data_IF_747085352723
#
_entry.id   IF_747085352723
#
_cell.length_a   1.000
_cell.length_b   1.000
_cell.length_c   1.000
_cell.angle_alpha   90.00
_cell.angle_beta   90.00
_cell.angle_gamma   90.00
#
_symmetry.space_group_name_H-M   'P 1'
#
loop_
_entity.id
_entity.type
_entity.pdbx_description
1 polymer ?
#
# COMPACT_ATOMS: atom_id res chain seq x y z
N UNK A 1 -11.88 52.87 -37.24
CA UNK A 1 -12.52 52.28 -36.29
C UNK A 1 -12.74 52.56 -34.56
N UNK A 2 -13.00 52.93 -33.98
CA UNK A 2 -12.97 53.46 -32.31
C UNK A 2 -12.97 52.62 -31.82
N UNK A 3 -12.16 52.03 -31.05
CA UNK A 3 -12.10 50.66 -29.74
C UNK A 3 -13.35 51.05 -29.24
N UNK A 4 -14.54 50.27 -29.34
CA UNK A 4 -15.64 50.10 -28.51
C UNK A 4 -14.98 50.03 -26.77
N UNK A 5 -15.72 51.14 -25.85
CA UNK A 5 -15.00 51.10 -24.62
C UNK A 5 -16.06 50.56 -23.98
N UNK A 6 -16.39 49.63 -23.02
CA UNK A 6 -14.95 48.51 -22.58
C UNK A 6 -15.24 47.52 -23.14
N UNK A 7 -13.99 46.84 -23.72
CA UNK A 7 -13.41 45.53 -23.98
C UNK A 7 -14.36 44.52 -23.75
N UNK A 8 -14.78 43.82 -24.82
CA UNK A 8 -15.53 42.85 -24.77
C UNK A 8 -14.98 42.05 -23.72
N UNK A 9 -16.12 41.08 -22.94
CA UNK A 9 -15.33 40.72 -21.42
C UNK A 9 -14.90 40.98 -20.21
N UNK A 10 -15.76 42.15 -20.21
CA UNK A 10 -14.81 42.97 -18.82
C UNK A 10 -16.29 43.66 -18.20
N UNK A 11 -16.23 43.70 -17.19
CA UNK A 11 -17.59 43.99 -15.99
C UNK A 11 -16.73 45.12 -14.85
N UNK A 12 -18.01 46.03 -15.15
CA UNK A 12 -17.59 47.64 -14.00
C UNK A 12 -16.97 46.91 -12.52
N UNK A 13 -16.51 46.91 -11.78
CA UNK A 13 -16.68 46.82 -10.31
C UNK A 13 -17.17 48.42 -9.56
N UNK A 14 -17.34 48.06 -8.26
CA UNK A 14 -17.51 49.54 -7.43
C UNK A 14 -16.12 49.61 -7.06
N UNK A 15 -15.83 50.87 -7.12
CA UNK A 15 -15.06 51.93 -6.74
C UNK A 15 -14.73 52.79 -5.87
N UNK A 16 -13.89 52.86 -4.90
CA UNK A 16 -13.82 53.45 -3.03
C UNK A 16 -13.86 55.07 -3.58
N UNK A 17 -13.13 55.72 -5.12
CA UNK A 17 -13.23 56.98 -5.79
C UNK A 17 -13.91 57.09 -5.68
N UNK A 18 -14.51 58.27 -6.02
CA UNK A 18 -15.68 59.30 -6.69
C UNK A 18 -15.05 59.38 -8.13
N UNK A 19 -15.95 59.47 -9.06
CA UNK A 19 -15.35 59.71 -10.66
C UNK A 19 -14.59 58.60 -11.24
N UNK A 20 -14.02 57.67 -10.56
CA UNK A 20 -12.86 56.79 -11.49
C UNK A 20 -14.29 55.23 -11.65
N UNK A 21 -13.94 54.87 -12.80
CA UNK A 21 -14.78 53.80 -13.23
C UNK A 21 -13.54 52.49 -14.18
N UNK A 22 -13.50 51.37 -12.59
CA UNK A 22 -12.71 50.58 -12.60
C UNK A 22 -13.48 49.06 -13.29
N UNK A 23 -12.63 48.52 -14.35
CA UNK A 23 -13.43 47.48 -15.35
C UNK A 23 -12.10 46.19 -15.12
N UNK A 24 -13.06 44.84 -14.84
CA UNK A 24 -12.61 43.98 -14.32
C UNK A 24 -12.56 42.49 -15.81
N UNK A 25 -11.66 41.99 -15.63
CA UNK A 25 -12.41 40.55 -16.68
C UNK A 25 -13.48 39.74 -16.31
N UNK A 26 -14.60 39.82 -17.14
CA UNK A 26 -15.44 38.80 -16.22
C UNK A 26 -14.81 37.39 -15.86
N UNK A 27 -15.30 37.34 -14.76
CA UNK A 27 -14.62 35.70 -14.47
C UNK A 27 -14.95 34.59 -15.35
N UNK A 28 -14.64 33.56 -16.01
CA UNK A 28 -15.14 32.66 -16.65
C UNK A 28 -16.23 31.84 -16.40
N UNK A 29 -17.16 31.97 -17.05
CA UNK A 29 -18.53 31.19 -16.72
C UNK A 29 -18.01 29.96 -16.28
N UNK A 30 -18.46 30.11 -14.98
CA UNK A 30 -18.17 28.70 -14.02
C UNK A 30 -19.27 27.87 -15.17
N UNK A 31 -18.89 26.61 -15.93
CA UNK A 31 -19.80 25.92 -16.30
C UNK A 31 -20.09 24.92 -15.07
N UNK A 32 -20.67 25.20 -14.38
CA UNK A 32 -21.37 24.44 -12.99
C UNK A 32 -21.55 23.21 -13.84
N UNK A 33 -20.96 21.78 -13.89
CA UNK A 33 -21.80 20.88 -14.56
C UNK A 33 -22.66 20.42 -13.80
N UNK A 34 -23.61 20.03 -14.39
CA UNK A 34 -25.07 19.90 -13.53
C UNK A 34 -24.47 18.23 -12.32
N UNK A 35 -25.22 18.79 -11.43
CA UNK A 35 -25.18 18.04 -10.05
C UNK A 35 -26.08 16.75 -10.16
N UNK A 36 -25.47 15.45 -10.77
CA UNK A 36 -25.64 14.29 -11.43
C UNK A 36 -26.34 14.08 -9.88
N UNK A 37 -27.52 13.78 -9.70
CA UNK A 37 -28.03 12.83 -8.78
C UNK A 37 -28.40 11.70 -9.22
N UNK A 38 -28.01 10.63 -8.83
CA UNK A 38 -28.56 9.44 -9.26
C UNK A 38 -30.19 8.92 -8.29
N UNK A 39 -30.96 9.53 -8.61
CA UNK A 39 -32.28 9.27 -8.52
C UNK A 39 -32.94 7.82 -9.17
N UNK A 40 -33.40 7.06 -8.11
CA UNK A 40 -33.82 5.44 -8.13
C UNK A 40 -35.35 5.84 -9.20
N UNK A 41 -35.49 5.08 -10.64
CA UNK A 41 -36.22 5.28 -11.93
C UNK A 41 -37.22 4.16 -11.00
N UNK A 42 -37.74 4.06 -10.27
CA UNK A 42 -38.81 3.44 -10.16
C UNK A 42 -39.40 4.26 -8.16
N UNK A 43 -38.84 4.86 -7.84
CA UNK A 43 -39.57 5.34 -6.11
C UNK A 43 -38.86 7.31 -6.22
N UNK A 44 -37.87 7.40 -7.28
CA UNK A 44 -37.26 9.21 -7.00
C UNK A 44 -36.22 9.02 -5.99
N UNK A 45 -36.13 8.07 -5.33
CA UNK A 45 -35.67 8.16 -4.16
C UNK A 45 -33.94 8.29 -4.50
N UNK A 46 -32.95 8.07 -3.49
CA UNK A 46 -31.29 8.29 -3.84
C UNK A 46 -31.17 7.32 -3.98
N UNK A 47 -30.36 6.95 -4.27
CA UNK A 47 -29.65 5.61 -4.81
C UNK A 47 -28.21 6.05 -4.27
N UNK A 48 -27.64 4.68 -3.45
CA UNK A 48 -25.79 4.44 -3.47
C UNK A 48 -25.41 3.04 -4.26
N UNK A 49 -24.37 3.16 -4.56
CA UNK A 49 -23.80 2.11 -4.56
C UNK A 49 -23.25 1.32 -3.58
N UNK A 50 -23.66 -0.42 -3.43
CA UNK A 50 -23.55 -1.23 -2.83
C UNK A 50 -22.55 -1.89 -3.19
N UNK A 51 -21.75 -2.42 -2.03
CA UNK A 51 -20.59 -3.26 -2.04
C UNK A 51 -20.51 -4.19 -2.17
N UNK A 52 -21.84 -5.11 -1.62
CA UNK A 52 -22.19 -6.35 -1.04
C UNK A 52 -22.91 -7.05 -2.39
N UNK A 53 -23.47 -6.01 -3.56
CA UNK A 53 -24.29 -6.74 -4.27
C UNK A 53 -23.49 -6.33 -5.61
N UNK A 54 -22.02 -4.98 -5.59
CA UNK A 54 -21.38 -4.44 -6.44
C UNK A 54 -22.64 -3.83 -8.21
N UNK A 55 -23.71 -3.12 -7.20
CA UNK A 55 -24.22 -2.55 -7.57
C UNK A 55 -24.83 -1.14 -7.21
N UNK A 56 -25.80 -0.26 -8.05
CA UNK A 56 -26.41 0.95 -7.38
C UNK A 56 -27.61 0.60 -6.95
N UNK A 57 -28.20 0.58 -5.74
CA UNK A 57 -29.25 0.11 -4.72
C UNK A 57 -29.95 1.44 -4.13
N UNK A 58 -31.52 0.83 -4.22
CA UNK A 58 -32.40 2.17 -3.75
C UNK A 58 -32.48 1.45 -2.22
N UNK A 59 -32.20 1.84 -0.93
CA UNK A 59 -32.67 1.71 -0.05
C UNK A 59 -34.18 1.75 0.51
N UNK A 60 -34.96 2.74 -0.10
CA UNK A 60 -36.22 3.05 -0.20
C UNK A 60 -36.81 1.81 -0.78
N UNK A 61 -36.81 1.21 -1.92
CA UNK A 61 -37.77 0.16 -2.48
C UNK A 61 -37.07 -1.10 -2.76
N UNK A 62 -35.85 -1.18 -2.61
CA UNK A 62 -35.20 -1.88 -3.47
C UNK A 62 -35.18 -2.55 -4.54
N UNK A 63 -35.17 -1.17 -5.51
CA UNK A 63 -34.34 -0.97 -6.64
C UNK A 63 -32.71 -1.40 -6.94
N UNK A 64 -32.62 -2.26 -7.57
CA UNK A 64 -31.42 -2.63 -8.27
C UNK A 64 -31.15 -2.68 -9.71
N UNK A 65 -29.66 -2.07 -9.57
CA UNK A 65 -29.10 -1.51 -11.19
C UNK A 65 -28.15 -1.76 -10.95
N UNK A 66 -27.77 -3.17 -11.64
CA UNK A 66 -25.99 -3.52 -11.93
C UNK A 66 -25.06 -2.57 -12.75
N UNK A 67 -24.19 -1.79 -12.27
CA UNK A 67 -23.44 -0.96 -13.48
C UNK A 67 -23.24 -1.80 -14.66
N UNK A 68 -23.43 -0.97 -15.89
CA UNK A 68 -22.75 -1.41 -17.12
C UNK A 68 -21.15 -1.84 -16.44
N UNK A 69 -20.83 -3.29 -16.28
CA UNK A 69 -19.53 -2.80 -15.77
C UNK A 69 -18.58 -2.84 -17.74
N UNK A 70 -17.98 -2.45 -18.30
CA UNK A 70 -17.49 -1.80 -19.24
C UNK A 70 -15.85 -2.79 -18.82
N UNK A 71 -15.74 -4.16 -18.77
CA UNK A 71 -14.48 -4.83 -18.21
C UNK A 71 -13.47 -4.82 -19.50
N UNK A 72 -12.50 -3.83 -18.64
CA UNK A 72 -11.30 -3.43 -20.10
C UNK A 72 -10.04 -4.10 -19.69
N UNK A 73 -9.39 -5.13 -18.28
CA UNK A 73 -8.85 -5.55 -18.44
C UNK A 73 -7.70 -4.94 -17.94
N UNK A 74 -6.93 -6.12 -18.64
CA UNK A 74 -5.26 -5.53 -19.04
C UNK A 74 -5.28 -5.12 -20.51
N UNK A 75 -6.07 -5.34 -20.69
CA UNK A 75 -6.40 -4.16 -22.51
C UNK A 75 -6.43 -2.50 -21.56
N UNK A 76 -6.68 -2.89 -20.67
CA UNK A 76 -7.03 -0.82 -20.40
C UNK A 76 -6.03 -0.15 -20.60
N UNK A 77 -6.71 1.11 -21.39
CA UNK A 77 -5.94 1.81 -22.23
C UNK A 77 -4.64 2.20 -21.19
N UNK A 78 -3.44 2.54 -22.04
CA UNK A 78 -1.71 2.99 -21.05
C UNK A 78 -1.75 3.82 -21.97
N UNK A 79 -1.14 5.08 -21.18
CA UNK A 79 -0.62 6.00 -21.51
C UNK A 79 1.14 6.32 -21.97
N UNK A 80 1.59 6.98 -23.03
CA UNK A 80 2.54 7.45 -22.95
C UNK A 80 3.31 8.91 -22.25
N UNK A 81 4.24 8.76 -21.75
CA UNK A 81 4.91 10.11 -21.16
C UNK A 81 5.23 11.23 -21.88
N UNK A 82 3.96 11.43 -23.21
CA UNK A 82 3.82 12.44 -23.90
C UNK A 82 3.48 13.71 -23.64
N UNK A 83 3.81 15.35 -23.97
CA UNK A 83 3.16 16.37 -23.37
C UNK A 83 1.52 16.52 -24.30
N UNK A 84 1.39 15.63 -25.55
CA UNK A 84 -0.05 15.53 -26.37
C UNK A 84 -0.78 14.66 -24.81
N UNK A 85 -0.30 13.39 -24.42
CA UNK A 85 -1.35 13.04 -23.67
C UNK A 85 -1.74 13.44 -22.55
N UNK A 86 -1.15 14.17 -21.69
CA UNK A 86 -0.89 14.96 -20.72
C UNK A 86 -2.28 15.78 -20.87
N UNK A 87 -1.68 17.03 -21.97
CA UNK A 87 -2.65 18.08 -22.33
C UNK A 87 -4.36 17.52 -22.95
N UNK A 88 -4.51 16.02 -22.82
CA UNK A 88 -5.69 14.87 -23.23
C UNK A 88 -6.24 14.62 -22.05
N UNK A 89 -5.56 14.50 -21.26
CA UNK A 89 -6.60 13.87 -19.78
C UNK A 89 -7.76 14.62 -18.72
N UNK A 90 -8.65 13.85 -19.22
CA UNK A 90 -9.72 14.43 -18.35
C UNK A 90 -9.44 15.00 -16.59
N UNK A 91 -10.02 15.81 -15.91
CA UNK A 91 -9.76 16.72 -14.71
C UNK A 91 -11.21 15.80 -14.07
N UNK A 92 -10.92 16.72 -12.95
CA UNK A 92 -12.23 16.29 -12.11
C UNK A 92 -12.55 14.96 -11.77
N UNK A 93 -13.92 14.60 -10.92
CA UNK A 93 -14.12 13.61 -10.86
C UNK A 93 -15.67 13.37 -11.84
N UNK A 94 -15.69 13.97 -12.43
CA UNK A 94 -16.90 14.20 -13.30
C UNK A 94 -18.25 14.15 -12.71
N UNK A 95 -17.77 14.03 -11.64
CA UNK A 95 -19.26 14.97 -10.94
C UNK A 95 -18.75 15.75 -9.59
N UNK A 96 -19.51 16.48 -8.87
CA UNK A 96 -19.47 17.49 -8.18
C UNK A 96 -19.57 16.57 -6.83
N UNK A 97 -17.93 16.93 -6.19
CA UNK A 97 -18.02 16.07 -4.67
C UNK A 97 -17.07 17.47 -3.48
N UNK A 98 -17.37 16.90 -2.61
CA UNK A 98 -16.85 17.49 -1.47
C UNK A 98 -15.38 17.07 -0.73
N UNK A 99 -14.31 17.93 -0.80
CA UNK A 99 -13.19 17.34 -0.16
C UNK A 99 -13.32 17.44 1.27
N UNK A 100 -12.93 16.11 1.87
CA UNK A 100 -12.58 16.35 3.34
C UNK A 100 -11.35 15.87 3.66
N UNK A 101 -10.73 17.25 4.56
CA UNK A 101 -9.47 17.25 4.90
C UNK A 101 -9.32 17.08 6.16
N UNK A 102 -8.77 16.05 6.46
CA UNK A 102 -8.16 15.98 7.98
C UNK A 102 -6.75 16.87 8.63
N UNK A 103 -6.96 17.39 10.01
CA UNK A 103 -5.73 17.94 10.35
C UNK A 103 -5.11 16.78 11.16
N UNK A 104 -5.14 16.16 11.75
CA UNK A 104 -4.47 14.52 11.79
C UNK A 104 -3.51 13.81 11.65
N UNK A 105 -3.98 13.31 10.18
CA UNK A 105 -3.62 12.62 9.49
C UNK A 105 -2.96 12.98 7.99
N UNK A 106 -3.69 14.46 7.91
CA UNK A 106 -3.27 15.05 6.81
C UNK A 106 -4.09 14.11 5.29
N UNK A 107 -5.05 13.36 5.41
CA UNK A 107 -5.96 12.51 4.60
C UNK A 107 -6.85 13.46 3.78
N UNK A 108 -6.77 13.44 2.39
CA UNK A 108 -7.84 14.36 1.58
C UNK A 108 -8.95 13.16 0.91
N UNK A 109 -10.26 13.22 1.47
CA UNK A 109 -10.90 12.22 1.13
C UNK A 109 -12.00 12.96 0.60
N UNK A 110 -12.47 12.65 -0.67
CA UNK A 110 -13.59 12.93 -1.65
C UNK A 110 -14.90 12.29 -1.19
N UNK A 111 -16.03 12.79 -0.74
CA UNK A 111 -17.37 12.39 -0.29
C UNK A 111 -18.48 12.81 -1.47
N UNK A 112 -19.71 12.48 -1.49
CA UNK A 112 -20.81 12.95 -2.09
C UNK A 112 -21.24 13.96 -1.70
N UNK A 113 -21.99 15.16 -2.34
CA UNK A 113 -21.92 16.62 -1.91
C UNK A 113 -22.91 16.57 -0.90
N UNK A 114 -23.65 15.62 -0.81
CA UNK A 114 -25.18 15.08 0.26
C UNK A 114 -25.14 14.10 1.45
N UNK A 115 -23.71 13.63 1.30
CA UNK A 115 -22.91 12.76 2.61
C UNK A 115 -22.26 13.98 3.43
N UNK A 116 -23.00 13.53 4.50
CA UNK A 116 -21.99 14.33 6.13
C UNK A 116 -21.44 13.46 6.61
N UNK A 117 -20.51 13.49 6.77
CA UNK A 117 -19.16 12.68 7.78
C UNK A 117 -18.58 13.79 8.54
N UNK A 118 -18.46 13.40 9.89
CA UNK A 118 -17.67 14.16 10.67
C UNK A 118 -16.54 13.47 10.97
N UNK A 119 -16.18 12.18 10.69
CA UNK A 119 -14.56 12.03 11.03
C UNK A 119 -13.90 11.30 9.77
N UNK A 120 -12.39 11.14 9.76
CA UNK A 120 -11.67 11.09 8.81
C UNK A 120 -12.04 9.00 9.14
N UNK A 121 -11.77 9.05 7.78
CA UNK A 121 -11.89 7.06 7.80
C UNK A 121 -10.52 6.70 8.21
N UNK A 122 -9.43 7.34 7.59
CA UNK A 122 -8.25 6.76 7.71
C UNK A 122 -7.81 6.60 10.12
N UNK A 123 -7.99 7.69 10.33
CA UNK A 123 -7.59 8.16 11.84
C UNK A 123 -8.55 8.05 12.94
N UNK A 124 -9.96 8.03 12.26
CA UNK A 124 -11.27 8.22 12.93
C UNK A 124 -11.08 9.58 14.07
N UNK A 125 -10.29 10.53 13.83
CA UNK A 125 -10.66 11.91 14.19
C UNK A 125 -11.47 12.89 13.48
N UNK A 126 -12.21 13.69 15.15
CA UNK A 126 -12.87 14.36 13.87
C UNK A 126 -12.53 16.21 13.89
N UNK A 127 -11.02 15.95 13.83
CA UNK A 127 -10.63 17.33 13.24
C UNK A 127 -10.23 17.15 11.81
N UNK A 128 -11.83 17.66 11.03
CA UNK A 128 -11.93 17.46 9.81
C UNK A 128 -12.46 18.38 8.94
N UNK A 129 -12.09 18.96 7.89
CA UNK A 129 -12.44 20.21 7.30
C UNK A 129 -13.36 19.74 6.23
N UNK A 130 -14.57 20.54 5.59
CA UNK A 130 -15.19 20.05 4.25
C UNK A 130 -14.81 21.50 3.75
N UNK A 131 -14.32 20.71 2.49
CA UNK A 131 -13.97 22.05 1.19
C UNK A 131 -14.48 21.62 -0.08
N UNK A 132 -14.62 22.64 -1.32
CA UNK A 132 -15.28 21.64 -2.30
C UNK A 132 -14.09 20.83 -2.82
N UNK A 133 -14.52 20.14 -3.53
CA UNK A 133 -12.68 19.01 -4.28
C UNK A 133 -12.53 19.94 -5.09
N UNK A 134 -11.38 19.65 -5.43
CA UNK A 134 -10.04 19.99 -6.63
C UNK A 134 -11.15 19.60 -8.15
N UNK A 135 -10.56 20.56 -8.96
CA UNK A 135 -11.09 20.26 -10.35
C UNK A 135 -10.06 19.71 -11.57
N UNK A 136 -8.80 20.49 -11.06
CA UNK A 136 -7.77 20.45 -11.52
C UNK A 136 -7.27 18.67 -11.41
N UNK A 137 -7.40 18.13 -10.35
CA UNK A 137 -6.85 17.11 -10.33
C UNK A 137 -7.11 15.57 -11.96
N UNK A 138 -5.86 14.73 -11.67
CA UNK A 138 -6.26 13.79 -13.18
C UNK A 138 -7.53 13.16 -12.74
N UNK A 139 -8.26 12.77 -13.80
CA UNK A 139 -9.72 11.73 -13.44
C UNK A 139 -8.99 10.26 -13.36
N UNK A 140 -9.38 9.28 -12.26
CA UNK A 140 -9.44 7.61 -13.00
C UNK A 140 -9.85 7.22 -13.89
N UNK A 141 -9.52 6.61 -14.69
CA UNK A 141 -10.00 6.17 -16.15
C UNK A 141 -10.63 4.46 -15.82
N UNK A 142 -9.68 3.66 -14.34
CA UNK A 142 -9.67 2.60 -14.11
C UNK A 142 -10.49 2.55 -13.28
N UNK A 143 -11.09 1.67 -12.66
CA UNK A 143 -11.10 1.10 -11.11
C UNK A 143 -11.66 -0.46 -11.31
N UNK A 144 -10.81 -0.45 -9.67
CA UNK A 144 -11.51 -2.56 -9.49
C UNK A 144 -12.76 -2.49 -8.95
N UNK A 145 -13.74 -2.90 -8.85
CA UNK A 145 -14.80 -2.96 -8.24
C UNK A 145 -14.55 -3.75 -6.93
N UNK A 146 -15.69 -3.32 -5.76
CA UNK A 146 -15.73 -4.44 -4.59
C UNK A 146 -16.70 -5.57 -5.01
N UNK A 147 -15.80 -6.30 -4.28
CA UNK A 147 -16.16 -7.95 -4.54
C UNK A 147 -17.09 -8.55 -3.58
N UNK A 148 -16.19 -8.08 -1.82
CA UNK A 148 -16.39 -8.91 -1.13
C UNK A 148 -17.44 -7.69 0.04
N UNK A 149 -17.76 -8.68 0.83
CA UNK A 149 -19.35 -8.01 1.50
C UNK A 149 -18.50 -7.57 3.16
N UNK A 150 -19.61 -6.94 3.96
CA UNK A 150 -18.60 -6.59 4.77
C UNK A 150 -18.78 -7.42 6.34
N UNK A 151 -19.90 -8.26 6.12
CA UNK A 151 -19.91 -9.64 7.08
C UNK A 151 -18.98 -10.71 6.83
N UNK A 152 -18.24 -10.89 5.44
CA UNK A 152 -17.04 -11.92 4.86
C UNK A 152 -16.14 -11.15 5.79
N UNK A 153 -15.64 -9.86 5.58
CA UNK A 153 -14.67 -9.05 6.45
C UNK A 153 -14.87 -9.04 7.56
N UNK A 154 -16.06 -9.12 8.53
CA UNK A 154 -16.14 -9.26 9.51
C UNK A 154 -15.52 -10.57 10.54
N UNK A 155 -16.06 -11.89 9.53
CA UNK A 155 -15.89 -13.39 9.45
C UNK A 155 -14.40 -13.21 9.87
N UNK A 156 -13.72 -12.84 8.76
CA UNK A 156 -12.09 -12.88 8.63
C UNK A 156 -11.28 -12.06 9.23
N UNK A 157 -12.01 -11.00 9.82
CA UNK A 157 -11.46 -10.39 10.90
C UNK A 157 -11.02 -10.78 12.16
N UNK A 158 -12.79 -11.55 12.63
CA UNK A 158 -12.42 -12.39 13.55
C UNK A 158 -11.54 -13.15 13.50
N UNK A 159 -11.39 -14.51 12.36
CA UNK A 159 -10.14 -15.17 12.31
C UNK A 159 -8.93 -14.79 12.40
N UNK A 160 -8.86 -13.53 11.50
CA UNK A 160 -7.53 -13.08 11.54
C UNK A 160 -6.70 -12.00 12.81
N UNK A 161 -7.73 -11.50 14.19
CA UNK A 161 -6.86 -11.51 15.13
C UNK A 161 -6.90 -12.24 16.66
N UNK A 162 -7.82 -13.76 15.74
CA UNK A 162 -7.72 -15.11 16.73
C UNK A 162 -6.43 -15.66 15.98
N UNK A 163 -5.42 -15.64 15.26
CA UNK A 163 -4.84 -16.38 14.33
C UNK A 163 -3.62 -16.10 15.00
N UNK A 164 -3.30 -15.65 16.27
CA UNK A 164 -1.98 -15.80 16.94
C UNK A 164 -1.95 -15.67 18.51
N UNK A 165 -1.53 -16.78 19.12
CA UNK A 165 -1.30 -16.64 20.66
C UNK A 165 -0.59 -15.64 21.25
N UNK A 166 -0.11 -14.75 20.54
CA UNK A 166 0.58 -13.82 20.60
C UNK A 166 -0.10 -12.60 21.34
N UNK A 167 -1.35 -12.76 20.37
CA UNK A 167 -2.29 -11.24 20.37
C UNK A 167 -3.53 -11.59 22.11
N UNK A 168 -3.99 -10.43 22.53
CA UNK A 168 -4.90 -10.71 23.41
C UNK A 168 -6.10 -11.66 23.54
N UNK A 169 -6.69 -12.93 24.42
CA UNK A 169 -7.87 -13.38 23.55
C UNK A 169 -9.42 -12.89 23.29
N UNK A 170 -9.63 -12.08 24.00
CA UNK A 170 -10.33 -10.63 24.01
C UNK A 170 -10.71 -10.00 22.45
N UNK A 171 -9.34 -9.97 21.93
CA UNK A 171 -9.46 -9.07 20.49
C UNK A 171 -10.46 -9.77 19.52
N UNK A 172 -10.56 -10.81 19.59
CA UNK A 172 -11.77 -11.42 18.68
C UNK A 172 -13.03 -10.93 18.46
N UNK A 173 -13.42 -10.64 20.10
CA UNK A 173 -14.87 -10.10 20.05
C UNK A 173 -14.75 -8.61 19.79
N UNK A 174 -13.82 -7.75 19.45
CA UNK A 174 -13.83 -6.77 18.97
C UNK A 174 -14.06 -6.73 17.24
N UNK A 175 -13.77 -7.55 16.76
CA UNK A 175 -14.12 -7.81 15.26
C UNK A 175 -15.55 -7.82 14.78
N UNK A 176 -16.44 -8.16 15.38
CA UNK A 176 -17.77 -8.17 15.42
C UNK A 176 -18.05 -6.67 15.48
N UNK A 177 -18.04 -5.64 16.57
CA UNK A 177 -18.15 -3.89 16.45
C UNK A 177 -17.16 -3.41 15.53
N UNK A 178 -16.51 -3.99 14.76
CA UNK A 178 -15.86 -3.16 13.59
C UNK A 178 -16.73 -2.67 12.68
N UNK A 179 -16.56 -1.42 12.39
CA UNK A 179 -17.07 -1.18 11.08
C UNK A 179 -16.16 -0.66 10.09
N UNK A 180 -16.50 -1.40 8.58
CA UNK A 180 -15.01 -1.21 7.70
C UNK A 180 -16.26 0.06 6.76
N UNK A 181 -15.08 1.00 6.38
CA UNK A 181 -15.65 1.84 5.56
C UNK A 181 -14.80 1.67 4.67
N UNK A 182 -16.03 1.45 3.34
CA UNK A 182 -15.34 1.39 2.11
C UNK A 182 -14.81 2.61 1.17
N UNK A 183 -14.01 2.61 0.65
CA UNK A 183 -12.96 3.77 -0.07
C UNK A 183 -11.99 3.03 -0.79
N UNK A 184 -11.95 4.30 -2.05
CA UNK A 184 -11.44 3.78 -3.40
C UNK A 184 -9.61 4.77 -2.79
N UNK A 185 -9.02 4.05 -2.88
CA UNK A 185 -7.53 4.65 -2.84
C UNK A 185 -6.63 4.53 -4.27
N UNK A 186 -5.60 5.65 -4.42
CA UNK A 186 -5.32 6.18 -6.14
C UNK A 186 -3.88 5.36 -6.18
N UNK A 187 -3.91 4.86 -6.63
CA UNK A 187 -2.85 3.81 -7.15
C UNK A 187 -2.08 4.32 -9.00
N UNK A 188 -1.31 4.43 -8.91
CA UNK A 188 -0.62 4.18 -10.55
C UNK A 188 0.23 3.14 -10.86
N UNK A 189 -0.20 2.41 -12.22
CA UNK A 189 0.50 1.18 -12.70
C UNK A 189 1.37 1.34 -13.62
N UNK A 190 2.52 1.06 -13.65
CA UNK A 190 3.76 1.33 -14.77
C UNK A 190 3.93 0.13 -15.46
N UNK A 191 4.70 -0.25 -17.03
CA UNK A 191 4.69 -0.85 -17.58
C UNK A 191 5.89 0.00 -18.35
N UNK A 192 7.23 -1.08 -18.63
CA UNK A 192 8.26 -0.95 -18.99
C UNK A 192 8.98 -1.47 -19.15
N UNK A 193 9.53 -2.11 -20.31
CA UNK A 193 11.17 -2.99 -20.40
C UNK A 193 12.61 -2.09 -19.53
N UNK A 194 12.80 -3.31 -18.68
CA UNK A 194 14.42 -2.76 -18.72
C UNK A 194 15.32 -3.65 -19.12
N UNK A 195 16.56 -2.90 -19.53
CA UNK A 195 17.50 -3.33 -20.47
C UNK A 195 18.79 -3.22 -19.65
N UNK A 196 19.76 -3.85 -18.95
CA UNK A 196 20.90 -3.47 -18.52
C UNK A 196 21.98 -4.90 -19.27
N UNK A 197 23.17 -3.98 -19.07
CA UNK A 197 24.32 -4.76 -19.39
C UNK A 197 25.30 -4.11 -18.30
N UNK A 198 25.80 -5.48 -17.52
CA UNK A 198 25.95 -5.30 -16.23
C UNK A 198 27.99 -5.93 -16.28
N UNK A 199 28.66 -5.66 -15.74
CA UNK A 199 30.30 -6.12 -15.41
C UNK A 199 30.46 -6.00 -14.26
N UNK A 200 31.00 -7.36 -13.64
CA UNK A 200 31.63 -7.63 -11.98
C UNK A 200 32.39 -7.67 -12.10
N UNK A 201 33.54 -7.76 -11.23
CA UNK A 201 34.26 -8.99 -10.54
C UNK A 201 33.93 -10.08 -9.41
N UNK A 202 33.92 -11.41 -9.96
CA UNK A 202 32.83 -12.52 -9.31
C UNK A 202 34.10 -13.40 -8.66
N UNK A 203 34.17 -13.89 -7.40
CA UNK A 203 34.98 -14.69 -6.88
C UNK A 203 34.35 -15.95 -7.59
N UNK A 204 35.31 -17.06 -7.17
CA UNK A 204 35.64 -18.61 -7.75
C UNK A 204 36.82 -18.84 -7.06
N UNK A 205 36.36 -19.70 -6.59
CA UNK A 205 37.23 -20.48 -4.75
C UNK A 205 38.36 -21.45 -5.51
N UNK A 206 39.32 -21.42 -5.99
CA UNK A 206 40.28 -22.28 -6.01
C UNK A 206 41.15 -22.70 -5.36
N UNK A 207 41.85 -23.98 -5.29
CA UNK A 207 42.88 -24.59 -4.72
C UNK A 207 44.29 -24.86 -5.38
N UNK A 208 45.22 -24.62 -4.71
CA UNK A 208 46.54 -24.33 -5.30
C UNK A 208 47.31 -25.49 -4.05
N UNK A 209 48.21 -26.75 -4.89
CA UNK A 209 49.03 -26.96 -3.29
C UNK A 209 50.48 -25.94 -3.30
N UNK A 210 50.48 -26.18 -2.04
CA UNK A 210 51.71 -25.07 -1.45
C UNK A 210 52.38 -26.18 -0.66
N UNK A 211 53.98 -26.09 -0.43
CA UNK A 211 54.82 -26.80 -0.14
C UNK A 211 55.56 -27.79 -0.69
N UNK A 212 56.69 -28.51 -0.52
CA UNK A 212 57.70 -29.43 -1.15
C UNK A 212 58.24 -30.49 -0.08
N UNK A 213 57.81 -32.33 -0.81
CA UNK A 213 58.08 -33.10 -0.10
C UNK A 213 56.76 -33.13 1.19
N UNK A 214 56.89 -34.01 2.05
CA UNK A 214 56.02 -34.63 3.55
C UNK A 214 55.29 -33.19 3.89
N UNK A 215 55.58 -31.58 3.71
CA UNK A 215 54.59 -30.41 3.61
C UNK A 215 53.90 -29.88 3.12
N UNK A 216 53.54 -31.04 1.68
CA UNK A 216 52.83 -30.24 1.01
C UNK A 216 51.08 -30.16 1.72
N UNK A 217 50.76 -28.83 1.62
CA UNK A 217 49.43 -28.52 1.70
C UNK A 217 48.57 -27.80 0.45
N UNK A 218 47.29 -28.04 0.88
CA UNK A 218 45.68 -27.26 0.27
C UNK A 218 45.86 -26.54 0.59
N UNK A 219 46.05 -25.09 -0.41
CA UNK A 219 45.49 -23.83 0.06
C UNK A 219 44.51 -23.55 -0.82
N UNK A 220 43.44 -22.72 0.03
CA UNK A 220 42.20 -22.36 -1.07
C UNK A 220 42.58 -21.20 -0.77
N UNK A 221 42.30 -20.41 -2.12
CA UNK A 221 42.23 -18.99 -2.18
C UNK A 221 40.72 -18.55 -3.15
N UNK A 222 40.65 -17.13 -2.96
CA UNK A 222 39.76 -16.68 -4.15
C UNK A 222 40.30 -16.19 -4.93
N UNK A 223 39.52 -16.91 -6.67
CA UNK A 223 40.74 -15.78 -7.82
C UNK A 223 39.21 -15.03 -8.10
N UNK A 224 39.55 -13.45 -8.35
CA UNK A 224 38.34 -12.55 -8.87
C UNK A 224 38.47 -12.40 -10.43
N UNK A 225 37.64 -12.87 -11.09
CA UNK A 225 37.04 -12.84 -12.75
C UNK A 225 36.44 -12.07 -12.67
N UNK A 226 36.69 -10.93 -13.96
CA UNK A 226 35.70 -10.31 -14.44
C UNK A 226 34.66 -11.43 -15.17
N UNK A 227 33.33 -10.84 -14.76
CA UNK A 227 32.04 -11.64 -15.93
C UNK A 227 31.43 -10.57 -16.25
N UNK A 228 30.78 -10.53 -17.67
CA UNK A 228 29.70 -9.61 -17.78
C UNK A 228 28.78 -10.00 -18.47
N UNK A 229 27.12 -9.15 -18.39
CA UNK A 229 26.44 -9.73 -18.74
C UNK A 229 24.81 -9.18 -19.34
N UNK A 230 23.79 -9.60 -19.91
CA UNK A 230 22.80 -8.58 -20.17
C UNK A 230 21.87 -9.06 -19.74
N UNK A 231 20.99 -8.17 -18.69
CA UNK A 231 19.45 -8.72 -18.33
C UNK A 231 18.51 -8.14 -18.49
N UNK A 232 17.07 -8.73 -19.52
CA UNK A 232 16.00 -8.13 -19.92
C UNK A 232 15.15 -7.86 -19.10
N UNK A 233 14.32 -7.22 -18.36
CA UNK A 233 12.97 -7.62 -17.61
C UNK A 233 12.03 -6.88 -18.56
N UNK A 234 11.11 -7.68 -18.31
CA UNK A 234 9.72 -6.87 -18.73
C UNK A 234 8.32 -6.43 -17.57
N UNK A 235 8.22 -5.50 -16.81
CA UNK A 235 7.36 -5.06 -15.92
C UNK A 235 5.98 -4.58 -16.27
N UNK A 236 5.07 -5.46 -16.07
CA UNK A 236 3.78 -5.23 -16.59
C UNK A 236 2.85 -5.38 -15.44
N UNK A 237 2.27 -3.94 -15.24
CA UNK A 237 1.36 -3.04 -14.23
C UNK A 237 1.72 -3.08 -12.84
N UNK A 238 2.84 -2.32 -12.89
CA UNK A 238 4.04 -2.43 -11.58
C UNK A 238 3.04 -1.58 -10.96
N UNK A 239 2.47 -2.05 -9.83
CA UNK A 239 1.77 -1.03 -8.74
C UNK A 239 2.69 -0.05 -7.51
N UNK A 240 1.98 1.21 -7.95
CA UNK A 240 2.55 1.80 -7.14
C UNK A 240 1.66 2.97 -6.53
N UNK A 241 1.47 3.25 -5.08
CA UNK A 241 0.33 4.21 -4.60
C UNK A 241 0.21 5.25 -4.67
N UNK A 242 -0.68 5.63 -4.72
CA UNK A 242 -0.81 7.35 -5.03
C UNK A 242 -1.14 7.93 -4.22
N UNK A 243 -0.99 7.60 -2.94
CA UNK A 243 -1.49 7.89 -1.71
C UNK A 243 -0.36 7.68 -0.56
N UNK A 244 0.02 9.07 0.41
CA UNK A 244 1.25 9.17 1.38
C UNK A 244 0.63 9.03 2.67
N UNK A 245 -0.82 8.98 3.43
CA UNK A 245 -1.31 9.10 4.39
C UNK A 245 -1.39 7.50 4.97
N UNK A 246 -1.29 6.59 3.84
CA UNK A 246 -1.41 5.22 4.30
C UNK A 246 0.05 4.77 4.64
N UNK A 247 0.17 3.94 5.56
CA UNK A 247 1.47 2.79 5.64
C UNK A 247 2.06 2.43 4.57
N UNK A 248 3.16 2.23 3.76
CA UNK A 248 3.64 1.86 2.69
C UNK A 248 3.81 -0.03 3.30
N UNK A 249 3.84 -0.19 4.65
CA UNK A 249 3.81 -2.03 5.16
C UNK A 249 2.68 -2.29 4.97
N UNK A 250 0.99 -1.78 5.34
CA UNK A 250 0.48 -2.47 5.10
C UNK A 250 -0.33 -2.31 3.46
N UNK A 251 0.27 -1.40 2.75
CA UNK A 251 -0.55 -1.30 1.50
C UNK A 251 0.39 -2.51 0.37
N UNK A 252 1.73 -2.59 1.26
CA UNK A 252 2.91 -4.13 0.22
C UNK A 252 1.97 -4.87 0.62
N UNK A 253 1.59 -5.27 1.93
CA UNK A 253 0.45 -6.57 2.17
C UNK A 253 -0.57 -6.96 1.37
N UNK A 254 -1.45 -6.01 1.56
CA UNK A 254 -2.73 -6.43 0.35
C UNK A 254 -2.47 -5.43 -1.31
N UNK A 255 -1.39 -5.34 -1.47
CA UNK A 255 -1.04 -4.85 -2.84
C UNK A 255 -1.38 -6.08 -4.17
N UNK A 256 -1.44 -7.63 -3.55
CA UNK A 256 -2.08 -8.35 -4.46
C UNK A 256 -3.77 -7.87 -4.88
N UNK A 257 -3.69 -7.50 -6.21
CA UNK A 257 -4.64 -7.48 -6.64
C UNK A 257 -4.86 -8.00 -8.18
N UNK A 258 -6.07 -7.96 -8.75
CA UNK A 258 -6.32 -8.87 -10.10
C UNK A 258 -6.74 -7.88 -11.03
N UNK A 259 -5.66 -7.27 -11.94
CA UNK A 259 -6.00 -6.53 -12.86
C UNK A 259 -6.44 -6.63 -14.03
N UNK A 260 -6.88 -7.85 -13.87
CA UNK A 260 -7.68 -8.86 -15.12
C UNK A 260 -9.06 -7.99 -14.85
N UNK A 261 -9.87 -7.83 -13.45
CA UNK A 261 -10.95 -7.34 -13.39
C UNK A 261 -10.98 -5.77 -13.15
N UNK A 262 -10.09 -5.06 -13.60
CA UNK A 262 -10.13 -3.77 -14.29
C UNK A 262 -11.84 -3.14 -15.04
N UNK A 263 -12.40 -2.10 -14.51
CA UNK A 263 -13.56 -1.99 -15.25
C UNK A 263 -13.28 -0.30 -15.63
N UNK A 264 -13.71 0.42 -16.21
CA UNK A 264 -13.99 1.74 -16.89
C UNK A 264 -14.34 2.42 -15.67
N UNK A 265 -13.74 3.65 -15.48
CA UNK A 265 -14.64 4.25 -14.35
C UNK A 265 -15.74 5.52 -14.80
N UNK A 266 -16.86 5.13 -13.84
CA UNK A 266 -17.89 5.97 -14.38
C UNK A 266 -18.38 6.54 -12.94
N UNK A 267 -18.62 7.63 -12.65
CA UNK A 267 -18.81 8.48 -11.46
C UNK A 267 -20.13 7.48 -10.06
N UNK A 268 -20.87 6.67 -11.10
CA UNK A 268 -21.92 5.99 -10.24
C UNK A 268 -21.28 4.84 -9.06
N UNK A 269 -19.80 4.76 -9.36
CA UNK A 269 -19.19 3.79 -8.47
C UNK A 269 -18.73 4.73 -7.08
N UNK A 270 -18.85 5.79 -7.83
CA UNK A 270 -18.35 6.90 -5.79
C UNK A 270 -19.64 7.13 -5.42
N UNK A 271 -20.98 6.54 -6.04
CA UNK A 271 -22.38 7.09 -5.03
C UNK A 271 -22.14 6.41 -3.77
N UNK A 272 -22.77 7.10 -2.83
CA UNK A 272 -22.09 6.07 -1.54
C UNK A 272 -20.53 5.93 -0.77
N UNK A 273 -19.81 6.10 -1.79
CA UNK A 273 -18.59 5.38 -1.61
C UNK A 273 -17.51 6.74 -1.69
N UNK A 274 -16.77 6.74 -0.63
CA UNK A 274 -15.64 7.40 -0.18
C UNK A 274 -14.35 7.71 -1.45
N UNK A 275 -13.52 8.35 -1.41
CA UNK A 275 -12.66 8.21 -2.78
C UNK A 275 -11.33 8.97 -2.11
N UNK A 276 -10.34 8.68 -2.52
CA UNK A 276 -9.08 9.25 -2.19
C UNK A 276 -8.62 9.81 -3.16
N UNK A 277 -8.04 11.36 -3.03
CA UNK A 277 -7.42 12.18 -4.16
C UNK A 277 -5.58 11.23 -4.39
N UNK A 278 -5.13 11.46 -5.38
CA UNK A 278 -3.66 11.16 -5.01
C UNK A 278 -3.09 12.25 -4.39
N UNK A 279 -1.87 12.17 -3.64
CA UNK A 279 -1.27 12.99 -3.27
C UNK A 279 0.32 12.90 -3.94
N UNK A 280 0.25 11.83 -4.01
CA UNK A 280 1.30 11.46 -4.89
C UNK A 280 1.38 11.69 -6.69
N UNK A 281 1.78 12.82 -6.71
CA UNK A 281 2.31 13.23 -7.99
C UNK A 281 2.55 11.88 -9.04
N UNK A 282 2.43 11.99 -10.12
CA UNK A 282 2.69 10.58 -11.37
C UNK A 282 4.24 10.57 -11.41
N UNK A 283 4.86 11.97 -11.60
CA UNK A 283 6.60 12.21 -11.55
C UNK A 283 7.40 11.58 -10.42
N UNK A 284 6.39 11.46 -9.07
CA UNK A 284 7.14 10.81 -7.80
C UNK A 284 6.61 9.39 -7.75
N UNK A 285 5.83 9.06 -8.44
CA UNK A 285 5.32 7.80 -8.51
C UNK A 285 6.15 6.94 -9.41
N UNK A 286 6.46 7.81 -10.18
CA UNK A 286 7.23 7.36 -11.40
C UNK A 286 8.74 7.03 -11.42
N UNK A 287 9.38 7.88 -10.27
CA UNK A 287 10.86 7.69 -10.26
C UNK A 287 10.58 6.46 -8.99
N UNK A 288 10.25 6.29 -8.12
CA UNK A 288 9.69 4.89 -7.37
C UNK A 288 9.49 4.15 -7.76
N UNK A 289 8.69 3.99 -9.23
CA UNK A 289 8.61 2.94 -10.03
C UNK A 289 9.88 2.55 -10.89
N UNK A 290 10.60 3.52 -11.29
CA UNK A 290 12.24 3.01 -11.35
C UNK A 290 13.17 2.62 -10.77
N UNK A 291 13.24 2.88 -9.36
CA UNK A 291 13.76 2.60 -8.12
C UNK A 291 13.87 1.53 -8.10
N UNK A 292 12.26 1.01 -8.05
CA UNK A 292 11.99 -1.06 -7.93
C UNK A 292 12.53 -1.33 -8.91
N UNK A 293 12.31 -0.56 -10.50
CA UNK A 293 12.44 -1.37 -11.82
C UNK A 293 14.35 -1.90 -11.54
N UNK A 294 14.42 -1.14 -11.30
CA UNK A 294 16.29 -0.74 -11.31
C UNK A 294 17.00 -1.76 -9.98
N UNK A 295 16.13 -1.64 -8.80
CA UNK A 295 16.62 -2.67 -7.68
C UNK A 295 16.08 -4.42 -8.32
N UNK A 296 15.05 -4.27 -8.88
CA UNK A 296 15.00 -6.05 -9.39
C UNK A 296 15.55 -6.09 -10.74
N UNK A 297 16.30 -5.56 -11.53
CA UNK A 297 16.87 -5.38 -12.79
C UNK A 297 18.78 -5.38 -12.02
N UNK A 298 18.81 -4.86 -11.28
CA UNK A 298 19.93 -5.38 -10.29
C UNK A 298 20.36 -6.66 -9.98
N UNK A 299 19.37 -6.94 -9.51
CA UNK A 299 18.78 -8.50 -8.72
C UNK A 299 19.01 -9.47 -9.56
N UNK A 300 18.16 -9.22 -11.00
CA UNK A 300 18.45 -10.08 -12.09
C UNK A 300 20.01 -10.16 -12.86
N UNK A 301 20.81 -9.07 -12.86
CA UNK A 301 21.84 -9.35 -13.42
C UNK A 301 23.09 -9.87 -12.19
N UNK A 302 22.68 -9.65 -11.16
CA UNK A 302 23.28 -10.01 -9.88
C UNK A 302 23.20 -12.12 -9.85
N UNK A 303 22.08 -12.83 -10.33
CA UNK A 303 21.77 -13.59 -10.14
C UNK A 303 22.31 -14.79 -11.82
N UNK A 304 22.68 -13.64 -12.48
CA UNK A 304 23.27 -14.28 -13.79
C UNK A 304 25.10 -14.69 -13.85
N UNK A 305 25.41 -13.98 -12.35
CA UNK A 305 26.74 -14.11 -12.06
C UNK A 305 27.06 -15.68 -11.81
N UNK A 306 28.30 -16.30 -11.40
CA UNK A 306 28.90 -17.54 -11.22
C UNK A 306 28.60 -17.36 -9.58
N UNK A 307 28.88 -16.63 -8.87
CA UNK A 307 28.58 -15.93 -7.46
C UNK A 307 27.86 -15.33 -7.12
N UNK A 308 27.51 -15.19 -5.76
CA UNK A 308 26.93 -13.86 -5.61
C UNK A 308 28.37 -13.04 -4.09
N UNK A 309 29.16 -13.53 -4.21
CA UNK A 309 30.16 -12.89 -3.45
C UNK A 309 30.76 -12.09 -4.90
N UNK A 310 30.98 -10.68 -5.24
CA UNK A 310 31.45 -10.17 -6.16
C UNK A 310 31.38 -8.54 -5.87
N UNK A 311 32.68 -7.65 -6.48
CA UNK A 311 33.33 -6.57 -6.26
C UNK A 311 33.20 -5.98 -7.76
N UNK A 312 33.01 -4.73 -7.74
CA UNK A 312 33.06 -4.00 -8.48
C UNK A 312 32.39 -3.93 -9.45
N UNK A 313 31.21 -4.14 -8.81
CA UNK A 313 29.62 -3.91 -9.48
C UNK A 313 29.63 -2.87 -10.37
N UNK A 314 29.12 -2.62 -11.94
CA UNK A 314 28.88 -1.91 -12.63
C UNK A 314 27.45 -2.46 -13.56
N UNK A 315 26.52 -1.13 -13.70
CA UNK A 315 25.52 -1.63 -14.83
C UNK A 315 24.74 -0.42 -15.43
N UNK A 316 24.97 -0.52 -16.81
CA UNK A 316 24.17 0.56 -17.53
C UNK A 316 22.95 0.06 -17.72
N UNK A 317 21.82 0.97 -17.37
CA UNK A 317 20.47 0.76 -17.02
C UNK A 317 19.97 1.45 -18.31
N UNK A 318 19.02 0.86 -19.19
CA UNK A 318 18.05 1.58 -20.35
C UNK A 318 16.62 0.89 -19.85
N UNK A 319 15.43 2.54 -20.12
CA UNK A 319 14.19 1.98 -20.25
C UNK A 319 13.44 2.00 -21.17
N UNK A 320 12.43 0.81 -21.79
CA UNK A 320 11.77 1.25 -22.97
C UNK A 320 10.41 1.12 -22.87
N UNK A 321 9.86 1.46 -23.59
CA UNK A 321 8.12 0.87 -23.65
C UNK A 321 7.31 1.30 -22.00
N UNK A 322 8.10 2.98 -22.23
CA UNK A 322 7.28 3.35 -20.83
C UNK A 322 5.97 3.85 -21.14
N UNK A 323 4.76 3.06 -19.97
CA UNK A 323 3.62 3.81 -20.18
C UNK A 323 3.07 3.15 -18.85
N UNK A 324 1.66 4.45 -18.34
CA UNK A 324 1.05 4.60 -17.07
C UNK A 324 -0.56 4.38 -17.00
N UNK A 325 -1.05 4.10 -16.50
CA UNK A 325 -2.00 3.99 -15.36
C UNK A 325 -2.38 4.75 -14.24
N UNK A 326 -3.47 5.53 -14.25
CA UNK A 326 -4.52 5.98 -12.78
C UNK A 326 -5.69 4.74 -12.51
N UNK A 327 -5.41 4.13 -11.46
CA UNK A 327 -6.60 3.62 -11.08
C UNK A 327 -6.81 4.01 -9.88
N UNK A 328 -7.98 3.24 -9.52
CA UNK A 328 -8.75 3.34 -8.40
C UNK A 328 -9.01 2.03 -7.80
N UNK A 329 -8.15 1.62 -6.46
CA UNK A 329 -7.93 0.15 -5.65
C UNK A 329 -9.50 0.38 -4.34
N UNK A 330 -10.36 -0.67 -4.71
CA UNK A 330 -11.10 -0.80 -3.55
C UNK A 330 -10.62 -1.42 -2.21
N UNK A 331 -10.79 -0.46 -1.19
CA UNK A 331 -10.24 -1.04 -0.08
C UNK A 331 -11.50 -0.37 1.05
N UNK A 332 -11.22 -1.57 2.78
CA UNK A 332 -11.92 -1.24 3.08
C UNK A 332 -10.98 -0.56 4.43
N UNK A 333 -11.32 0.55 5.50
CA UNK A 333 -11.06 0.56 6.64
C UNK A 333 -11.78 0.68 7.55
N UNK A 334 -11.07 0.27 8.63
CA UNK A 334 -11.49 0.49 9.79
C UNK A 334 -10.66 0.81 11.55
N UNK A 335 -11.08 1.14 12.18
CA UNK A 335 -10.08 1.63 13.46
C UNK A 335 -10.73 1.06 14.41
N UNK A 336 -10.18 0.58 15.11
CA UNK A 336 -10.91 0.00 16.60
C UNK A 336 -10.32 0.14 17.62
N UNK A 337 -10.17 0.46 19.04
CA UNK A 337 -9.48 0.74 20.03
C UNK A 337 -9.01 -0.61 21.24
N UNK A 338 -8.33 -0.52 21.53
CA UNK A 338 -7.72 -1.82 22.33
C UNK A 338 -7.04 -0.34 23.15
N UNK A 339 -7.26 -0.88 24.65
CA UNK A 339 -6.89 -0.31 25.70
C UNK A 339 -6.72 1.33 25.88
N UNK A 340 -7.48 2.16 25.12
CA UNK A 340 -7.25 3.36 24.78
C UNK A 340 -6.56 4.10 23.92
N UNK A 341 -5.99 2.81 23.35
CA UNK A 341 -4.84 3.28 21.81
C UNK A 341 -5.75 2.76 20.43
N UNK A 342 -5.83 3.34 19.52
CA UNK A 342 -6.41 3.43 17.74
C UNK A 342 -5.53 2.29 17.69
N UNK A 343 -6.34 1.21 16.62
CA UNK A 343 -5.42 0.11 15.64
C UNK A 343 -5.84 0.53 14.59
N UNK A 344 -5.59 0.23 13.41
CA UNK A 344 -5.57 0.28 12.06
C UNK A 344 -5.87 -1.11 11.57
N UNK A 345 -6.51 -1.28 10.37
CA UNK A 345 -7.19 -2.50 9.81
C UNK A 345 -7.23 -2.07 7.84
N UNK A 346 -6.73 -2.70 7.52
CA UNK A 346 -7.13 -2.63 5.72
C UNK A 346 -7.50 -4.12 5.31
N UNK A 347 -8.48 -3.71 4.57
CA UNK A 347 -8.92 -5.21 4.33
C UNK A 347 -8.67 -4.71 2.39
N UNK A 348 -8.73 -5.32 1.67
CA UNK A 348 -8.43 -5.72 0.05
C UNK A 348 -10.05 -5.94 -0.34
N UNK A 349 -10.77 -4.91 -1.15
CA UNK A 349 -12.12 -5.18 -1.17
C UNK A 349 -12.48 -6.05 -2.68
N UNK A 350 -11.58 -6.65 -2.78
CA UNK A 350 -11.22 -7.42 -4.30
C UNK A 350 -11.35 -9.11 -3.81
N UNK A 351 -10.42 -9.22 -2.80
CA UNK A 351 -10.16 -10.63 -2.38
C UNK A 351 -10.10 -10.99 -1.01
N UNK A 352 -10.43 -9.77 0.05
CA UNK A 352 -10.87 -9.70 1.35
C UNK A 352 -9.71 -10.18 2.05
N UNK A 353 -8.51 -9.80 1.70
CA UNK A 353 -7.51 -10.28 2.61
C UNK A 353 -6.83 -9.00 3.45
N UNK A 354 -6.74 -9.55 4.80
CA UNK A 354 -6.55 -8.49 6.03
C UNK A 354 -5.38 -8.41 6.33
N UNK A 355 -5.02 -6.92 6.91
CA UNK A 355 -3.70 -6.36 7.28
C UNK A 355 -4.09 -5.06 8.10
N UNK A 356 -3.46 -4.88 9.28
CA UNK A 356 -3.69 -3.97 10.09
C UNK A 356 -2.75 -4.11 11.43
N UNK A 357 -2.42 -3.63 12.35
CA UNK A 357 -1.83 -3.13 13.66
C UNK A 357 -2.71 -4.22 14.33
N UNK A 358 -2.06 -5.13 15.26
CA UNK A 358 -2.68 -6.12 16.47
C UNK A 358 -1.94 -5.59 18.00
N UNK A 359 -2.18 -5.39 18.96
CA UNK A 359 -1.80 -5.50 20.31
C UNK A 359 -1.28 -6.36 20.52
N UNK A 360 0.03 -6.62 21.00
CA UNK A 360 0.61 -7.73 21.34
C UNK A 360 0.83 -7.62 22.68
N UNK A 361 -0.08 -8.69 23.38
CA UNK A 361 0.20 -9.46 24.89
C UNK A 361 1.43 -10.03 25.23
N UNK A 362 2.47 -8.87 25.74
CA UNK A 362 3.90 -8.38 25.90
C UNK A 362 4.06 -9.79 27.35
N UNK A 363 2.86 -9.89 28.38
CA UNK A 363 2.48 -10.96 29.25
C UNK A 363 2.82 -12.51 28.95
N UNK A 364 2.32 -12.54 27.86
CA UNK A 364 2.58 -14.43 27.05
C UNK A 364 3.43 -14.04 26.72
N UNK A 365 4.59 -13.23 25.83
CA UNK A 365 5.92 -13.17 25.50
C UNK A 365 6.49 -13.83 26.50
N UNK A 366 6.86 -12.80 27.67
CA UNK A 366 7.80 -13.00 28.68
C UNK A 366 7.28 -14.60 29.58
N UNK A 367 6.36 -14.89 29.76
CA UNK A 367 5.65 -16.48 29.93
C UNK A 367 6.19 -17.59 29.17
N UNK A 368 5.81 -16.92 27.89
CA UNK A 368 7.14 -17.90 26.96
C UNK A 368 8.35 -18.14 26.92
N UNK A 369 8.86 -16.77 26.96
CA UNK A 369 10.54 -17.02 27.16
C UNK A 369 10.93 -17.14 28.41
N UNK A 370 10.31 -16.95 29.28
CA UNK A 370 10.80 -17.51 30.91
C UNK A 370 10.76 -19.41 31.14
N UNK A 371 9.58 -19.61 30.05
CA UNK A 371 9.04 -21.32 29.80
C UNK A 371 10.13 -21.60 28.96
N UNK A 372 10.74 -21.30 27.95
CA UNK A 372 12.21 -21.92 27.44
C UNK A 372 13.06 -21.85 27.54
N UNK A 373 13.80 -21.01 29.09
CA UNK A 373 14.56 -20.91 29.93
C UNK A 373 14.89 -22.02 30.87
N UNK A 374 13.39 -22.40 31.12
CA UNK A 374 13.10 -23.35 32.82
C UNK A 374 13.97 -24.21 32.62
N UNK A 375 14.22 -25.05 31.31
CA UNK A 375 15.22 -26.43 31.11
C UNK A 375 16.70 -26.33 31.27
N UNK A 376 17.29 -25.12 30.85
CA UNK A 376 18.49 -25.00 31.34
C UNK A 376 19.02 -24.51 32.26
N UNK A 377 17.83 -23.45 32.81
CA UNK A 377 18.06 -23.42 34.38
C UNK A 377 18.20 -24.78 35.16
N UNK A 378 17.48 -25.57 35.11
CA UNK A 378 17.39 -26.76 36.02
C UNK A 378 18.01 -27.69 35.80
N UNK A 379 18.57 -27.70 34.35
CA UNK A 379 20.09 -28.83 34.35
C UNK A 379 21.24 -28.04 34.30
N UNK A 380 21.26 -26.48 34.47
CA UNK A 380 22.25 -25.90 35.06
C UNK A 380 22.72 -26.26 36.21
N UNK A 381 21.33 -25.90 37.18
CA UNK A 381 21.70 -26.37 38.74
C UNK A 381 21.89 -27.73 38.97
N UNK A 382 21.19 -28.67 38.04
CA UNK A 382 21.67 -30.44 37.98
C UNK A 382 23.29 -30.26 37.60
N UNK A 383 23.88 -29.70 36.86
CA UNK A 383 25.31 -29.98 36.33
C UNK A 383 26.14 -28.78 37.45
N UNK A 384 25.58 -28.36 38.08
CA UNK A 384 26.63 -27.68 38.87
C UNK A 384 26.60 -28.44 40.07
N UNK A 385 25.26 -28.89 40.92
CA UNK A 385 25.57 -30.13 41.65
C UNK A 385 26.10 -31.61 41.58
N UNK A 386 26.41 -31.64 40.43
CA UNK A 386 27.17 -33.19 39.88
C UNK A 386 28.75 -33.23 39.88
N UNK A 387 29.09 -31.38 39.46
CA UNK A 387 30.44 -30.97 39.51
C UNK A 387 30.85 -30.98 40.91
N UNK A 388 30.06 -30.43 41.73
CA UNK A 388 30.49 -29.99 43.38
C UNK A 388 30.71 -31.48 43.76
N UNK A 389 30.30 -32.41 43.26
CA UNK A 389 29.50 -33.36 43.69
C UNK A 389 30.96 -34.74 43.21
N UNK A 390 31.72 -33.93 42.42
CA UNK A 390 32.78 -34.84 41.49
C UNK A 390 32.60 -35.76 40.60
N UNK A 391 31.35 -35.57 40.00
CA UNK A 391 30.71 -36.47 38.98
C UNK A 391 31.00 -35.73 37.86
N UNK A 392 32.45 -36.48 36.70
CA UNK A 392 32.41 -36.44 35.47
C UNK A 392 31.46 -36.20 34.55
N UNK A 393 30.22 -36.73 35.32
CA UNK A 393 28.78 -36.30 34.03
C UNK A 393 28.38 -34.95 34.01
N UNK A 394 28.58 -34.23 34.92
CA UNK A 394 28.49 -32.86 35.09
C UNK A 394 29.04 -31.75 33.48
N UNK A 395 30.38 -32.11 33.37
CA UNK A 395 29.97 -31.53 31.93
C UNK A 395 29.71 -32.04 30.93
N UNK A 396 28.84 -33.00 30.82
CA UNK A 396 28.14 -33.22 29.55
C UNK A 396 27.11 -32.87 30.06
N UNK A 397 26.10 -32.83 31.32
CA UNK A 397 24.96 -31.84 31.38
C UNK A 397 24.99 -30.34 31.13
N UNK A 398 26.22 -30.05 31.19
CA UNK A 398 26.76 -28.60 30.93
C UNK A 398 26.33 -28.45 29.74
N UNK A 399 27.11 -29.24 28.78
CA UNK A 399 27.14 -29.08 27.06
C UNK A 399 26.32 -29.17 26.92
N UNK A 400 24.90 -29.79 27.09
CA UNK A 400 23.51 -29.60 27.05
C UNK A 400 22.59 -28.42 27.32
N UNK A 401 23.04 -28.19 28.40
CA UNK A 401 22.73 -26.79 29.15
C UNK A 401 22.55 -25.38 28.26
N UNK A 402 23.91 -25.75 27.66
CA UNK A 402 24.18 -24.54 26.74
C UNK A 402 23.75 -24.79 25.59
N UNK A 403 23.65 -26.11 25.25
CA UNK A 403 22.65 -26.22 23.50
C UNK A 403 21.45 -25.68 23.72
N UNK A 404 20.76 -26.09 24.69
CA UNK A 404 18.89 -25.49 25.35
C UNK A 404 18.95 -24.21 25.12
N UNK A 405 20.18 -23.26 26.33
CA UNK A 405 20.09 -22.07 26.36
C UNK A 405 20.47 -21.41 24.73
N UNK A 406 21.16 -21.66 24.49
CA UNK A 406 21.14 -21.32 22.76
C UNK A 406 20.00 -21.39 21.52
N UNK A 407 19.21 -22.35 22.10
CA UNK A 407 17.74 -22.30 21.34
C UNK A 407 16.60 -21.64 21.61
N UNK A 408 17.10 -21.36 23.10
CA UNK A 408 15.74 -20.54 23.87
C UNK A 408 16.18 -19.44 23.69
N UNK A 409 17.18 -19.08 23.28
CA UNK A 409 17.51 -17.78 22.73
C UNK A 409 17.49 -17.18 21.63
N UNK A 410 17.88 -17.94 19.99
CA UNK A 410 17.11 -18.29 18.75
C UNK A 410 15.53 -18.08 19.00
N UNK A 411 14.71 -18.65 19.89
CA UNK A 411 13.43 -18.57 19.91
C UNK A 411 12.89 -17.34 20.46
N UNK A 412 13.88 -16.99 21.04
CA UNK A 412 13.64 -15.48 22.20
C UNK A 412 13.29 -13.93 21.06
N UNK A 413 14.24 -14.05 19.97
CA UNK A 413 14.89 -13.43 19.37
C UNK A 413 13.46 -13.53 18.05
N UNK A 414 13.24 -14.76 17.67
CA UNK A 414 12.21 -15.04 16.66
C UNK A 414 10.46 -14.19 17.33
N UNK A 415 10.58 -14.96 18.39
CA UNK A 415 8.90 -14.27 19.15
C UNK A 415 9.05 -12.39 19.50
N UNK A 416 10.06 -12.01 19.60
CA UNK A 416 10.74 -11.26 20.06
C UNK A 416 10.19 -10.01 18.65
N UNK A 417 10.59 -10.53 17.71
CA UNK A 417 10.72 -10.27 15.96
C UNK A 417 9.38 -9.87 15.39
N UNK A 418 8.45 -11.30 15.89
CA UNK A 418 7.32 -11.33 15.68
C UNK A 418 6.12 -10.44 16.19
N UNK A 419 6.50 -10.20 17.11
CA UNK A 419 6.17 -9.32 18.21
C UNK A 419 6.02 -7.52 17.73
N UNK A 420 6.86 -7.19 17.71
CA UNK A 420 7.79 -5.94 17.09
C UNK A 420 6.58 -5.53 15.79
N UNK A 421 6.97 -6.93 14.56
CA UNK A 421 6.25 -6.90 13.60
C UNK A 421 4.26 -6.57 13.42
N UNK A 422 4.05 -6.98 14.90
CA UNK A 422 2.07 -7.19 14.60
C UNK A 422 2.49 -5.63 15.19
N UNK A 423 3.07 -5.09 15.98
CA UNK A 423 2.94 -3.81 16.71
C UNK A 423 3.47 -2.45 15.98
N UNK A 424 4.37 -2.70 15.40
CA UNK A 424 4.99 -1.31 14.60
C UNK A 424 4.76 -1.30 13.25
N UNK A 425 3.29 -1.64 12.84
CA UNK A 425 3.38 -1.62 11.60
C UNK A 425 2.00 0.02 11.02
#
# INVERSE_FOLDING_TARGET
MTPTFPPPGYMRTETAVPGIEVWMPKPPDEQYQEVVQFHCPQCDATTAFSTDSGSLTCTHCGYYEAPQANLVGKGAQQFEFTIETMARVTQGWGIERKELACNRCNAHVTIATDMLTHSCPFCHSNQVVQVKAPQDVLRPRFLLPFQVDADTLRRRTAAWLGNSWLLPKDLQQLAHGTQFTPIYVPAWTFDAQTSADWKAEVAHTRTRTVGIGKNRRTQTYTEWRWESGRATLTFDDLLINGASNLSPVLLNQIRHVDLAQLVAYEPRYLAGIQAQAYDVSLDAAWERARQTMRAQTKEACQRQATSRHMRNFSMNLDFRDESWRYILLPLYIAVYHYNNQPYQLLANGQNGQITGQRPVDWRKILLAIGAAFLPALLLGLLATWLLVAGNANGNVVLFVTFGLALIALIFTGITVSQAQKMDDV
#
